data_IF_909154645929
#
_entry.id   IF_909154645929
#
_cell.length_a   1.000
_cell.length_b   1.000
_cell.length_c   1.000
_cell.angle_alpha   90.00
_cell.angle_beta   90.00
_cell.angle_gamma   90.00
#
_symmetry.space_group_name_H-M   'P 1'
#
loop_
_entity.id
_entity.type
_entity.pdbx_description
1 polymer ?
#
# COMPACT_ATOMS: atom_id res chain seq x y z
N UNK A 1 50.00 -10.62 -67.22
CA UNK A 1 51.50 -10.10 -67.70
C UNK A 1 51.52 -9.43 -66.30
N UNK A 2 52.43 -9.01 -65.46
CA UNK A 2 52.75 -7.80 -64.28
C UNK A 2 52.03 -7.17 -64.21
N UNK A 3 51.26 -6.49 -63.23
CA UNK A 3 51.36 -5.05 -62.66
C UNK A 3 52.66 -4.88 -61.98
N UNK A 4 53.40 -3.79 -62.75
CA UNK A 4 54.44 -3.55 -62.16
C UNK A 4 54.84 -3.22 -60.80
N UNK A 5 55.35 -3.79 -60.07
CA UNK A 5 56.15 -3.44 -58.28
C UNK A 5 56.01 -1.74 -58.69
N UNK A 6 56.53 -0.75 -59.41
CA UNK A 6 55.93 0.52 -59.56
C UNK A 6 54.58 0.97 -59.40
N UNK A 7 53.77 0.55 -60.17
CA UNK A 7 52.52 0.75 -60.19
C UNK A 7 51.55 0.36 -58.92
N UNK A 8 52.20 -0.21 -58.13
CA UNK A 8 51.29 -0.75 -57.12
C UNK A 8 52.06 -0.03 -56.07
N UNK A 9 53.46 0.57 -55.94
CA UNK A 9 54.28 1.77 -55.42
C UNK A 9 53.71 3.21 -55.61
N UNK A 10 53.09 3.04 -56.97
CA UNK A 10 52.65 4.35 -57.03
C UNK A 10 51.18 4.70 -56.52
N UNK A 11 50.01 3.40 -56.98
CA UNK A 11 49.00 3.68 -56.44
C UNK A 11 49.39 3.66 -54.76
N UNK A 12 50.43 3.17 -53.89
CA UNK A 12 50.38 3.06 -52.62
C UNK A 12 50.95 4.56 -52.11
N UNK A 13 51.67 5.41 -52.91
CA UNK A 13 52.20 6.94 -52.50
C UNK A 13 50.99 7.72 -52.90
N UNK A 14 50.13 7.42 -54.01
CA UNK A 14 49.05 7.90 -54.36
C UNK A 14 47.94 8.45 -53.40
N UNK A 15 47.83 7.22 -52.82
CA UNK A 15 47.21 7.14 -51.25
C UNK A 15 47.84 7.44 -50.12
N UNK A 16 49.19 7.73 -50.30
CA UNK A 16 49.82 8.75 -48.93
C UNK A 16 50.00 10.12 -48.96
N UNK A 17 49.92 10.80 -50.32
CA UNK A 17 50.62 11.86 -50.61
C UNK A 17 49.30 12.97 -50.47
N UNK A 18 48.08 12.39 -50.33
CA UNK A 18 46.89 13.44 -49.96
C UNK A 18 46.15 13.67 -48.49
N UNK A 19 47.13 13.82 -47.02
CA UNK A 19 46.48 14.15 -46.22
C UNK A 19 45.62 15.32 -46.13
N UNK A 20 45.40 16.09 -47.30
CA UNK A 20 45.05 17.51 -47.38
C UNK A 20 44.06 17.55 -48.39
N UNK A 21 43.49 16.21 -49.15
CA UNK A 21 42.16 16.31 -49.49
C UNK A 21 41.09 16.64 -48.88
N UNK A 22 40.72 18.09 -49.10
CA UNK A 22 39.22 17.93 -48.48
C UNK A 22 38.19 17.68 -49.20
N UNK A 23 37.48 16.76 -48.92
CA UNK A 23 36.02 16.08 -49.76
C UNK A 23 35.49 17.29 -50.25
N UNK A 24 35.25 18.03 -51.87
CA UNK A 24 34.77 18.39 -51.75
C UNK A 24 35.28 19.67 -52.30
N UNK A 25 36.67 20.01 -52.05
CA UNK A 25 36.92 20.97 -53.03
C UNK A 25 37.04 21.59 -54.23
N UNK A 26 35.59 22.56 -54.25
CA UNK A 26 35.74 23.23 -55.97
C UNK A 26 33.73 23.11 -55.93
N UNK A 27 33.01 22.83 -54.98
CA UNK A 27 31.25 23.14 -55.02
C UNK A 27 31.34 23.86 -53.96
N UNK A 28 30.22 25.12 -54.17
CA UNK A 28 29.89 26.24 -53.28
C UNK A 28 29.16 25.75 -52.07
N UNK A 29 28.66 24.29 -52.18
CA UNK A 29 27.33 23.50 -51.57
C UNK A 29 27.76 22.63 -50.52
N UNK A 30 29.06 22.00 -50.80
CA UNK A 30 29.80 20.51 -50.15
C UNK A 30 29.31 20.15 -48.56
N UNK A 31 29.14 21.13 -48.08
CA UNK A 31 28.91 20.59 -46.27
C UNK A 31 27.99 20.03 -46.45
N UNK A 32 27.89 18.69 -45.84
CA UNK A 32 26.52 18.18 -45.19
C UNK A 32 25.80 19.01 -44.03
N UNK A 33 24.98 19.64 -44.19
CA UNK A 33 24.08 19.49 -42.66
C UNK A 33 24.11 18.78 -41.94
N UNK A 34 24.85 18.48 -41.16
CA UNK A 34 24.91 16.93 -40.20
C UNK A 34 23.84 17.32 -38.97
N UNK A 35 23.72 18.50 -38.53
CA UNK A 35 22.46 18.93 -37.57
C UNK A 35 21.21 18.46 -38.54
N UNK A 36 20.88 18.40 -39.62
CA UNK A 36 19.64 17.84 -40.60
C UNK A 36 19.55 16.44 -40.81
N UNK A 37 20.56 15.95 -40.41
CA UNK A 37 20.34 14.06 -40.18
C UNK A 37 19.81 13.57 -39.02
N UNK A 38 20.14 14.65 -37.95
CA UNK A 38 19.09 14.58 -36.43
C UNK A 38 18.07 14.64 -36.60
N UNK A 39 17.65 15.41 -37.46
CA UNK A 39 16.08 16.11 -37.22
C UNK A 39 15.27 14.87 -38.21
N UNK A 40 13.97 14.86 -37.45
CA UNK A 40 13.20 13.37 -38.73
C UNK A 40 12.10 14.02 -39.31
N UNK A 41 11.99 15.36 -39.05
CA UNK A 41 10.85 16.30 -39.94
C UNK A 41 11.45 17.04 -40.92
N UNK A 42 13.23 16.84 -40.80
CA UNK A 42 14.28 17.07 -42.52
C UNK A 42 13.63 16.52 -43.60
N UNK A 43 13.63 16.64 -44.53
CA UNK A 43 13.32 15.96 -46.00
C UNK A 43 14.49 15.11 -46.25
N UNK A 44 14.53 14.03 -46.61
CA UNK A 44 15.82 13.41 -46.97
C UNK A 44 16.16 13.89 -47.89
N UNK A 45 15.72 14.27 -49.20
CA UNK A 45 16.19 14.52 -50.11
C UNK A 45 17.03 15.38 -50.32
N UNK A 46 17.05 16.64 -49.48
CA UNK A 46 17.89 18.00 -48.67
C UNK A 46 19.30 17.49 -48.67
N UNK A 47 19.55 16.36 -47.86
CA UNK A 47 20.66 15.64 -47.07
C UNK A 47 21.72 15.23 -48.14
N UNK A 48 20.78 14.08 -49.06
CA UNK A 48 21.18 13.44 -50.24
C UNK A 48 21.69 13.76 -51.20
N UNK A 49 20.72 14.78 -51.54
CA UNK A 49 21.66 16.05 -52.66
C UNK A 49 23.08 16.71 -52.39
N UNK A 50 23.39 17.13 -51.30
CA UNK A 50 24.56 17.69 -50.28
C UNK A 50 25.51 16.28 -50.47
N UNK A 51 25.59 15.28 -50.38
CA UNK A 51 26.04 13.82 -50.55
C UNK A 51 26.15 13.58 -51.42
N UNK A 52 25.78 13.90 -52.50
CA UNK A 52 25.75 13.26 -53.86
C UNK A 52 26.78 14.70 -54.43
N UNK A 53 26.64 15.81 -54.00
CA UNK A 53 27.60 16.53 -54.37
C UNK A 53 28.67 16.28 -53.89
N UNK A 54 28.96 16.01 -52.72
CA UNK A 54 30.12 15.62 -52.17
C UNK A 54 31.04 14.44 -53.57
N UNK A 55 30.36 13.80 -54.14
CA UNK A 55 30.73 12.43 -54.70
C UNK A 55 31.04 12.99 -56.47
N UNK A 56 30.31 14.22 -57.11
CA UNK A 56 30.85 14.75 -57.95
C UNK A 56 32.63 15.52 -58.43
N UNK A 57 33.33 15.55 -57.25
CA UNK A 57 34.45 15.94 -57.36
C UNK A 57 35.21 14.94 -57.88
N UNK A 58 36.17 14.82 -58.55
CA UNK A 58 36.96 14.03 -60.18
C UNK A 58 37.44 12.62 -59.30
N UNK A 59 37.53 11.79 -60.29
CA UNK A 59 37.63 10.64 -60.20
C UNK A 59 37.69 9.77 -58.81
N UNK A 60 35.81 9.62 -59.01
CA UNK A 60 35.36 8.30 -57.81
C UNK A 60 34.91 6.89 -59.06
N UNK A 61 35.33 6.68 -60.64
CA UNK A 61 35.42 5.83 -60.85
C UNK A 61 35.16 4.03 -60.11
N UNK A 62 36.06 4.13 -59.19
CA UNK A 62 36.24 2.94 -58.66
C UNK A 62 35.12 3.01 -57.36
N UNK A 63 35.24 1.53 -57.02
CA UNK A 63 34.25 1.43 -55.52
C UNK A 63 35.26 1.49 -54.47
N UNK A 64 36.58 1.54 -54.49
CA UNK A 64 37.40 2.44 -53.33
C UNK A 64 37.30 3.67 -53.31
N UNK A 65 37.47 4.06 -54.22
CA UNK A 65 36.88 5.73 -54.02
C UNK A 65 35.82 7.05 -52.99
N UNK A 66 34.40 5.82 -53.68
CA UNK A 66 33.10 6.69 -53.23
C UNK A 66 33.48 5.64 -51.31
N UNK A 67 34.35 5.18 -51.51
CA UNK A 67 34.09 4.46 -49.71
C UNK A 67 34.32 5.18 -49.30
N UNK A 68 35.94 6.13 -49.25
CA UNK A 68 36.76 6.83 -48.33
C UNK A 68 35.87 8.07 -48.42
N UNK A 69 34.78 8.72 -49.44
CA UNK A 69 34.01 9.72 -49.34
C UNK A 69 32.83 9.22 -47.89
N UNK A 70 32.73 8.13 -48.45
CA UNK A 70 31.30 7.72 -47.07
C UNK A 70 32.00 8.00 -45.76
N UNK A 71 33.35 7.24 -45.69
CA UNK A 71 34.00 6.60 -44.28
C UNK A 71 34.39 8.21 -43.53
N UNK A 72 34.93 9.55 -44.56
CA UNK A 72 35.07 10.43 -44.38
C UNK A 72 33.44 11.39 -43.87
N UNK A 73 32.32 11.24 -44.68
CA UNK A 73 31.28 11.53 -44.00
C UNK A 73 30.81 11.13 -42.84
N UNK A 74 31.21 9.74 -42.37
CA UNK A 74 30.69 8.67 -41.15
C UNK A 74 31.60 9.80 -40.14
N UNK A 75 32.93 10.20 -40.36
CA UNK A 75 33.46 10.50 -39.87
C UNK A 75 33.43 11.89 -38.83
N UNK A 76 33.17 12.80 -39.77
CA UNK A 76 32.36 14.37 -39.57
C UNK A 76 31.40 13.81 -39.06
N UNK A 77 30.47 13.13 -38.82
CA UNK A 77 29.03 12.61 -38.14
C UNK A 77 29.35 12.55 -36.82
N UNK A 78 30.59 11.51 -36.42
CA UNK A 78 30.55 11.16 -35.18
C UNK A 78 31.30 12.49 -34.51
N UNK A 79 32.37 12.80 -34.97
CA UNK A 79 32.94 14.33 -34.71
C UNK A 79 31.82 15.35 -34.31
N UNK A 80 31.20 15.14 -35.05
CA UNK A 80 30.05 16.29 -34.63
C UNK A 80 29.28 16.01 -33.58
N UNK A 81 28.77 14.45 -33.57
CA UNK A 81 27.92 13.92 -32.62
C UNK A 81 28.38 14.06 -30.98
N UNK A 82 29.93 13.65 -31.06
CA UNK A 82 30.79 14.38 -30.26
C UNK A 82 31.22 15.49 -29.49
N UNK A 83 31.27 16.74 -30.45
CA UNK A 83 31.42 17.97 -29.91
C UNK A 83 29.83 18.62 -29.45
N UNK A 84 28.78 18.01 -29.95
CA UNK A 84 27.71 18.37 -29.22
C UNK A 84 27.25 17.31 -28.07
N UNK A 85 28.17 16.60 -27.70
CA UNK A 85 28.00 16.06 -26.14
C UNK A 85 26.56 14.71 -26.27
N UNK A 86 26.03 14.37 -27.70
CA UNK A 86 24.61 13.74 -27.59
C UNK A 86 24.72 12.26 -26.66
N UNK A 87 24.61 11.81 -26.22
CA UNK A 87 24.52 10.95 -25.62
C UNK A 87 24.12 9.38 -26.69
N UNK A 88 24.72 8.20 -26.77
CA UNK A 88 25.38 7.58 -27.46
C UNK A 88 23.88 6.36 -27.98
N UNK A 89 22.93 6.92 -26.94
CA UNK A 89 21.54 6.55 -27.73
C UNK A 89 20.68 7.29 -28.10
N UNK A 90 20.89 8.98 -28.61
CA UNK A 90 20.70 9.60 -29.59
C UNK A 90 21.54 9.94 -30.44
N UNK A 91 22.89 9.25 -30.53
CA UNK A 91 23.51 9.51 -31.81
C UNK A 91 23.09 7.86 -32.87
N UNK A 92 22.39 7.32 -32.00
CA UNK A 92 21.80 6.32 -32.75
C UNK A 92 20.77 6.30 -34.25
N UNK A 93 20.24 7.31 -34.31
CA UNK A 93 19.42 8.08 -35.27
C UNK A 93 20.59 8.40 -36.30
N UNK A 94 20.81 9.58 -36.41
CA UNK A 94 21.73 9.84 -37.56
C UNK A 94 23.01 9.20 -38.06
N UNK A 95 23.16 8.28 -37.12
CA UNK A 95 24.37 7.32 -37.63
C UNK A 95 23.28 6.35 -38.87
N UNK A 96 22.11 5.79 -38.25
CA UNK A 96 21.30 4.64 -38.91
C UNK A 96 20.85 5.42 -40.30
N UNK A 97 20.11 6.57 -40.17
CA UNK A 97 20.12 7.59 -41.41
C UNK A 97 20.75 7.59 -42.17
N UNK A 98 22.54 7.83 -42.20
CA UNK A 98 23.39 8.13 -42.96
C UNK A 98 23.54 6.43 -43.73
N UNK A 99 23.30 5.62 -42.74
CA UNK A 99 23.89 4.14 -43.24
C UNK A 99 22.82 3.86 -44.42
N UNK A 100 21.71 4.00 -44.27
CA UNK A 100 20.66 4.01 -45.21
C UNK A 100 20.50 4.99 -46.48
N UNK A 101 21.19 5.68 -45.93
CA UNK A 101 20.83 6.73 -47.90
C UNK A 101 22.31 6.14 -48.33
N UNK A 102 23.74 5.92 -47.67
CA UNK A 102 24.72 5.64 -48.54
C UNK A 102 24.23 3.89 -49.25
N UNK A 103 24.02 3.14 -48.76
CA UNK A 103 23.29 1.82 -49.05
C UNK A 103 22.21 1.68 -50.17
N UNK A 104 21.41 2.75 -49.79
CA UNK A 104 20.25 3.11 -51.19
C UNK A 104 21.38 3.39 -52.69
N UNK A 105 22.02 4.63 -52.03
CA UNK A 105 22.68 5.14 -53.45
C UNK A 105 23.64 4.13 -54.07
N UNK A 106 24.40 2.92 -52.96
CA UNK A 106 25.41 2.57 -53.89
C UNK A 106 24.57 1.21 -54.78
N UNK A 107 23.24 0.96 -53.65
CA UNK A 107 22.76 0.03 -54.72
C UNK A 107 22.18 0.74 -55.98
N UNK A 108 21.83 1.65 -56.23
CA UNK A 108 21.52 2.17 -57.78
C UNK A 108 22.37 2.89 -58.32
N UNK A 109 23.78 2.91 -58.31
CA UNK A 109 25.26 3.22 -58.69
C UNK A 109 25.58 1.75 -59.45
N UNK A 110 25.23 1.04 -58.70
CA UNK A 110 25.35 -0.47 -59.13
C UNK A 110 24.49 -1.25 -60.43
N UNK A 111 22.93 -0.88 -59.64
CA UNK A 111 22.23 -0.94 -61.18
C UNK A 111 21.93 -0.17 -62.47
N UNK A 112 23.16 1.00 -62.62
CA UNK A 112 23.46 1.83 -63.46
C UNK A 112 22.85 2.83 -63.69
N UNK A 113 21.92 3.58 -62.42
CA UNK A 113 21.27 4.72 -62.42
C UNK A 113 21.75 5.86 -62.13
N UNK A 114 21.45 6.72 -63.24
CA UNK A 114 22.11 8.06 -63.16
C UNK A 114 21.73 8.83 -61.92
N UNK A 115 22.57 8.55 -60.99
CA UNK A 115 22.54 9.16 -59.64
C UNK A 115 23.03 10.70 -59.64
N UNK A 116 23.38 11.09 -60.69
CA UNK A 116 23.70 12.23 -60.47
C UNK A 116 22.51 13.46 -61.55
N UNK A 117 21.30 13.06 -62.12
CA UNK A 117 20.41 13.38 -62.16
C UNK A 117 19.76 15.01 -61.40
N UNK A 118 19.45 15.79 -61.91
CA UNK A 118 18.69 17.13 -61.01
C UNK A 118 17.47 16.19 -60.32
N UNK A 119 17.43 16.39 -59.43
CA UNK A 119 16.16 15.72 -57.99
C UNK A 119 16.50 14.32 -58.19
N UNK A 120 17.45 13.56 -58.12
CA UNK A 120 17.48 12.20 -57.54
C UNK A 120 17.19 11.81 -56.30
N UNK A 121 16.40 10.65 -55.74
CA UNK A 121 16.40 10.47 -54.98
C UNK A 121 15.72 8.67 -55.48
N UNK A 122 15.82 7.99 -54.08
CA UNK A 122 16.19 6.98 -54.73
C UNK A 122 14.69 6.07 -53.94
N UNK A 123 14.14 5.13 -54.88
CA UNK A 123 12.58 5.04 -54.75
C UNK A 123 11.96 4.51 -53.33
N UNK A 124 12.78 3.56 -52.44
CA UNK A 124 13.10 2.98 -51.01
C UNK A 124 13.41 4.11 -50.15
N UNK A 125 14.26 5.26 -50.15
CA UNK A 125 14.73 5.78 -49.57
C UNK A 125 13.10 7.00 -48.35
N UNK A 126 12.51 7.53 -49.23
CA UNK A 126 11.34 7.84 -48.53
C UNK A 126 10.74 7.16 -47.18
N UNK A 127 10.34 5.86 -47.75
CA UNK A 127 9.19 4.72 -47.30
C UNK A 127 10.45 4.35 -46.10
N UNK A 128 11.44 4.44 -46.26
CA UNK A 128 12.53 3.88 -45.04
C UNK A 128 13.15 5.06 -43.89
N UNK A 129 13.09 6.36 -44.61
CA UNK A 129 13.04 7.34 -43.38
C UNK A 129 12.15 7.64 -42.42
N UNK A 130 10.86 7.30 -43.27
CA UNK A 130 9.36 7.27 -42.70
C UNK A 130 9.53 6.40 -41.39
N UNK A 131 9.79 5.28 -41.91
CA UNK A 131 9.79 4.11 -40.85
C UNK A 131 10.43 4.50 -39.57
N UNK A 132 11.81 5.01 -40.00
CA UNK A 132 13.18 5.15 -38.71
C UNK A 132 12.72 6.58 -38.30
N UNK A 133 11.63 7.60 -38.68
CA UNK A 133 11.45 8.58 -37.51
C UNK A 133 10.63 8.18 -36.31
N UNK A 134 9.31 7.35 -37.60
CA UNK A 134 8.49 6.22 -36.15
C UNK A 134 8.92 5.63 -35.06
N UNK A 135 10.15 5.00 -35.64
CA UNK A 135 11.01 4.13 -34.57
C UNK A 135 11.89 5.20 -33.52
N UNK A 136 12.30 6.15 -33.88
CA UNK A 136 12.80 6.65 -32.91
C UNK A 136 11.80 7.70 -32.04
N UNK A 137 10.97 8.25 -32.39
CA UNK A 137 10.19 8.85 -31.99
C UNK A 137 9.08 8.12 -30.66
N UNK A 138 9.21 6.43 -31.03
CA UNK A 138 8.40 5.64 -29.77
C UNK A 138 9.45 5.34 -28.89
N UNK A 139 10.71 5.13 -29.58
CA UNK A 139 11.96 5.33 -28.49
C UNK A 139 12.12 6.10 -27.44
N UNK A 140 11.81 7.84 -28.23
CA UNK A 140 12.23 8.63 -26.89
C UNK A 140 11.16 9.03 -26.36
N UNK A 141 9.44 8.46 -26.94
CA UNK A 141 8.08 8.79 -25.59
C UNK A 141 8.18 7.73 -24.94
N UNK A 142 9.24 6.36 -24.95
CA UNK A 142 9.34 5.15 -23.96
C UNK A 142 10.40 5.79 -22.99
N UNK A 143 11.16 6.80 -23.60
CA UNK A 143 12.31 6.92 -22.41
C UNK A 143 12.01 8.29 -21.28
N UNK A 144 11.33 8.77 -21.87
CA UNK A 144 10.74 10.32 -21.48
C UNK A 144 9.78 9.13 -20.01
N UNK A 145 8.63 8.29 -20.52
CA UNK A 145 8.27 7.57 -19.73
C UNK A 145 9.02 7.37 -18.12
N UNK A 146 10.21 6.34 -19.02
CA UNK A 146 11.03 5.33 -18.01
C UNK A 146 11.56 6.68 -17.03
N UNK A 147 11.77 7.34 -17.51
CA UNK A 147 12.90 8.48 -16.67
C UNK A 147 11.59 9.40 -15.91
N UNK A 148 10.56 9.39 -15.99
CA UNK A 148 9.44 9.90 -15.40
C UNK A 148 9.41 8.78 -14.13
N UNK A 149 9.19 7.64 -14.71
CA UNK A 149 8.82 6.79 -13.49
C UNK A 149 10.21 6.22 -12.65
N UNK A 150 11.04 6.69 -12.85
CA UNK A 150 12.26 6.57 -12.20
C UNK A 150 12.38 7.55 -11.22
N UNK A 151 12.21 8.99 -11.80
CA UNK A 151 12.12 9.99 -11.18
C UNK A 151 11.36 9.99 -9.66
N UNK A 152 10.13 9.16 -10.17
CA UNK A 152 9.16 9.09 -9.27
C UNK A 152 9.40 8.08 -8.07
N UNK A 153 9.78 7.20 -8.49
CA UNK A 153 10.65 5.87 -7.59
C UNK A 153 11.28 6.75 -6.60
N UNK A 154 12.46 7.66 -7.34
CA UNK A 154 13.61 7.70 -6.78
C UNK A 154 13.05 9.04 -5.05
N UNK A 155 12.50 9.55 -5.85
CA UNK A 155 11.56 10.82 -5.30
C UNK A 155 10.78 10.16 -3.70
N UNK A 156 10.05 8.99 -4.24
CA UNK A 156 9.45 8.56 -3.05
C UNK A 156 10.52 7.46 -2.21
N UNK A 157 11.32 6.93 -2.86
CA UNK A 157 12.43 5.83 -1.85
C UNK A 157 13.35 6.65 -0.90
N UNK A 158 13.70 8.29 -1.33
CA UNK A 158 14.17 8.70 -0.53
C UNK A 158 13.86 10.15 -0.12
N UNK A 159 12.64 10.11 0.13
CA UNK A 159 11.05 11.38 0.77
C UNK A 159 11.91 12.60 0.23
N UNK A 160 12.60 12.62 -1.12
CA UNK A 160 12.38 13.93 -1.65
C UNK A 160 11.22 14.50 -2.58
N UNK A 161 10.89 15.86 -2.23
CA UNK A 161 10.20 16.22 -2.99
C UNK A 161 9.72 16.41 -4.51
N UNK A 162 9.04 15.51 -5.05
CA UNK A 162 9.68 15.64 -7.06
C UNK A 162 8.70 16.78 -7.19
N UNK A 163 10.27 17.71 -7.74
CA UNK A 163 9.92 18.89 -8.85
C UNK A 163 9.46 18.98 -9.83
N UNK A 164 8.62 18.65 -10.51
CA UNK A 164 8.08 18.84 -11.65
C UNK A 164 7.65 19.80 -11.97
N UNK A 165 8.47 20.14 -13.55
CA UNK A 165 8.21 21.78 -14.25
C UNK A 165 7.15 21.29 -15.05
N UNK A 166 6.19 22.56 -14.61
CA UNK A 166 4.45 22.23 -15.37
C UNK A 166 4.81 23.01 -16.55
N UNK A 167 4.12 22.96 -17.67
CA UNK A 167 3.71 23.69 -18.90
C UNK A 167 3.24 25.40 -18.46
N UNK A 168 3.41 26.15 -18.58
CA UNK A 168 3.00 27.70 -18.49
C UNK A 168 2.09 27.70 -17.91
N UNK A 169 1.08 27.35 -18.74
CA UNK A 169 -0.75 27.07 -18.80
C UNK A 169 -0.89 26.16 -17.34
N UNK A 170 -0.06 25.31 -16.91
CA UNK A 170 -1.11 24.12 -15.87
C UNK A 170 -0.24 24.89 -14.49
N UNK A 171 0.65 25.77 -14.57
CA UNK A 171 1.37 26.23 -13.40
C UNK A 171 0.69 27.47 -12.91
N UNK A 172 -0.01 28.56 -14.30
CA UNK A 172 -0.90 29.35 -13.62
C UNK A 172 -2.51 28.83 -13.22
N UNK A 173 -2.70 27.85 -13.77
CA UNK A 173 -3.60 26.81 -13.00
C UNK A 173 -3.69 26.63 -11.72
N UNK A 174 -2.45 25.94 -11.60
CA UNK A 174 -2.22 25.48 -10.35
C UNK A 174 -1.80 26.69 -9.09
N UNK A 175 -1.45 27.84 -9.38
CA UNK A 175 -1.18 28.94 -8.57
C UNK A 175 -2.29 29.25 -8.24
N UNK A 176 -3.51 29.73 -8.98
CA UNK A 176 -5.13 30.20 -8.86
C UNK A 176 -5.30 29.10 -7.37
N UNK A 177 -5.13 27.91 -7.82
CA UNK A 177 -5.47 26.62 -6.84
C UNK A 177 -4.74 26.61 -5.77
N UNK A 178 -3.64 26.95 -5.37
CA UNK A 178 -2.89 27.20 -4.41
C UNK A 178 -3.30 28.39 -3.67
N UNK A 179 -3.86 29.31 -4.85
CA UNK A 179 -4.44 30.92 -3.98
C UNK A 179 -5.53 30.40 -3.38
N UNK A 180 -6.64 29.99 -4.07
CA UNK A 180 -7.78 29.87 -2.84
C UNK A 180 -7.47 28.57 -1.91
N UNK A 181 -6.68 27.59 -2.09
CA UNK A 181 -6.38 26.29 -0.82
C UNK A 181 -5.81 27.21 0.28
N UNK A 182 -4.94 28.70 -0.10
CA UNK A 182 -4.63 28.95 1.28
C UNK A 182 -5.32 29.74 1.65
N UNK A 183 -6.52 30.98 1.22
CA UNK A 183 -7.58 31.43 1.44
C UNK A 183 -8.61 30.58 2.25
N UNK A 184 -8.92 29.66 1.57
CA UNK A 184 -9.67 28.04 2.43
C UNK A 184 -8.96 27.96 3.76
N UNK A 185 -7.57 28.08 3.82
CA UNK A 185 -6.82 27.63 5.24
C UNK A 185 -6.58 28.62 5.83
N UNK A 186 -6.39 29.73 5.53
CA UNK A 186 -6.24 30.90 5.87
C UNK A 186 -7.64 32.05 5.88
N UNK A 187 -8.96 31.11 5.80
CA UNK A 187 -9.84 31.60 6.75
C UNK A 187 -10.05 31.02 8.58
N UNK A 188 -10.09 31.66 9.51
CA UNK A 188 -9.33 32.23 10.35
C UNK A 188 -8.49 31.22 11.04
N UNK A 189 -7.21 31.81 10.81
CA UNK A 189 -6.19 30.87 12.65
C UNK A 189 -6.99 30.45 13.30
N UNK A 190 -7.00 28.94 13.65
CA UNK A 190 -7.48 28.33 14.79
C UNK A 190 -8.19 29.03 15.95
N UNK A 191 -9.26 29.05 16.30
CA UNK A 191 -9.71 28.84 17.41
C UNK A 191 -8.71 27.82 18.28
N UNK A 192 -7.79 28.41 18.99
CA UNK A 192 -7.36 27.79 20.32
C UNK A 192 -7.67 26.46 20.53
N UNK A 193 -8.59 25.10 20.51
CA UNK A 193 -8.89 24.80 20.76
C UNK A 193 -8.29 23.42 21.53
N UNK A 194 -7.09 23.64 21.57
CA UNK A 194 -5.91 22.97 22.59
C UNK A 194 -5.33 23.46 23.74
N UNK A 195 -6.38 24.05 24.34
CA UNK A 195 -5.95 24.26 25.80
C UNK A 195 -6.43 24.18 26.93
N UNK A 196 -7.28 22.93 26.76
CA UNK A 196 -7.58 22.08 27.74
C UNK A 196 -9.42 21.20 27.50
N UNK A 197 -10.24 21.57 26.45
CA UNK A 197 -10.84 20.88 26.72
C UNK A 197 -11.00 19.39 26.08
N UNK A 198 -11.55 18.86 28.57
CA UNK A 198 -11.55 17.82 28.41
C UNK A 198 -11.84 16.79 27.11
N UNK A 199 -10.89 15.50 26.96
CA UNK A 199 -10.77 14.53 26.01
C UNK A 199 -12.01 13.78 26.04
N UNK A 200 -12.74 13.71 27.74
CA UNK A 200 -14.06 12.95 27.58
C UNK A 200 -15.36 13.99 26.85
N UNK A 201 -15.12 14.96 26.82
CA UNK A 201 -16.27 15.72 26.03
C UNK A 201 -16.05 15.42 24.58
N UNK A 202 -15.39 14.80 23.57
CA UNK A 202 -15.23 14.36 21.94
C UNK A 202 -15.95 12.43 22.32
N UNK A 203 -16.19 11.97 23.55
CA UNK A 203 -16.42 10.67 23.72
C UNK A 203 -18.02 10.20 23.60
N UNK A 204 -18.56 11.23 23.98
CA UNK A 204 -20.22 11.28 23.98
C UNK A 204 -20.38 11.42 22.32
N UNK A 205 -20.11 12.26 21.73
CA UNK A 205 -20.01 12.62 19.98
C UNK A 205 -19.59 11.53 19.76
N UNK A 206 -18.61 10.93 19.63
CA UNK A 206 -18.20 9.74 18.95
C UNK A 206 -18.76 8.44 19.36
N UNK A 207 -19.32 8.22 20.32
CA UNK A 207 -20.47 7.12 20.73
C UNK A 207 -21.26 7.08 19.95
N UNK A 208 -21.99 8.34 20.20
CA UNK A 208 -23.46 8.68 19.36
C UNK A 208 -23.06 8.17 17.61
N UNK A 209 -22.46 8.76 17.29
CA UNK A 209 -21.59 8.03 15.63
C UNK A 209 -21.43 6.68 15.77
N UNK A 210 -20.80 6.42 16.24
CA UNK A 210 -20.45 4.96 15.83
C UNK A 210 -21.87 4.49 16.52
N UNK A 211 -22.34 4.53 17.26
CA UNK A 211 -24.40 3.74 17.21
C UNK A 211 -24.54 4.06 16.14
N UNK A 212 -24.82 5.22 15.71
CA UNK A 212 -25.49 6.06 14.09
C UNK A 212 -24.82 4.89 12.95
N UNK A 213 -23.76 4.66 12.91
CA UNK A 213 -22.98 3.95 11.84
C UNK A 213 -23.33 2.50 11.84
N UNK A 214 -23.48 1.92 13.46
CA UNK A 214 -24.21 0.41 13.68
C UNK A 214 -25.35 0.43 13.40
N UNK A 215 -26.28 1.25 13.79
CA UNK A 215 -27.57 1.61 13.18
C UNK A 215 -28.38 1.66 11.72
N UNK A 216 -26.79 2.06 11.10
CA UNK A 216 -27.35 2.05 9.28
C UNK A 216 -26.74 1.34 8.73
N UNK A 217 -25.61 0.06 9.29
CA UNK A 217 -25.00 -1.26 8.71
C UNK A 217 -26.00 -2.20 9.05
N UNK A 218 -27.62 -2.22 9.78
CA UNK A 218 -28.71 -3.25 9.59
C UNK A 218 -29.38 -3.15 10.87
N UNK A 219 -30.62 -3.32 11.10
CA UNK A 219 -31.59 -3.70 12.23
C UNK A 219 -31.01 -4.96 12.60
N UNK A 220 -30.61 -6.27 11.78
CA UNK A 220 -29.91 -7.28 11.81
C UNK A 220 -28.87 -7.70 12.85
N UNK A 221 -28.66 -6.78 12.84
CA UNK A 221 -27.22 -6.37 13.83
C UNK A 221 -27.32 -7.14 15.69
N UNK A 222 -28.60 -6.70 15.68
CA UNK A 222 -28.60 -6.41 17.49
C UNK A 222 -29.61 -8.14 17.39
N UNK A 223 -30.25 -8.28 17.04
CA UNK A 223 -30.76 -9.80 16.63
C UNK A 223 -29.04 -10.82 16.40
N UNK A 224 -28.73 -10.36 15.60
CA UNK A 224 -27.53 -11.30 15.65
C UNK A 224 -26.58 -11.40 16.67
N UNK A 225 -26.57 -10.48 17.61
CA UNK A 225 -25.72 -10.52 19.12
C UNK A 225 -26.68 -11.38 20.03
N UNK A 226 -27.54 -11.62 19.60
CA UNK A 226 -28.34 -12.43 20.31
C UNK A 226 -28.48 -14.05 20.09
N UNK A 227 -28.42 -14.47 18.69
CA UNK A 227 -28.27 -16.02 18.14
C UNK A 227 -26.57 -16.78 18.78
N UNK A 228 -25.44 -15.89 18.74
CA UNK A 228 -24.14 -16.28 19.38
C UNK A 228 -24.25 -16.99 21.02
N UNK A 229 -24.86 -15.73 21.92
CA UNK A 229 -24.97 -16.65 23.00
C UNK A 229 -25.97 -17.77 22.90
N UNK A 230 -27.20 -18.04 22.52
CA UNK A 230 -27.92 -18.65 22.21
C UNK A 230 -27.24 -19.89 21.92
N UNK A 231 -26.58 -19.98 20.89
CA UNK A 231 -25.77 -21.25 20.24
C UNK A 231 -25.20 -21.81 21.16
N UNK A 232 -24.22 -20.55 22.27
CA UNK A 232 -23.24 -21.42 22.72
C UNK A 232 -23.36 -21.78 23.79
N UNK A 233 -24.68 -21.01 24.29
CA UNK A 233 -25.82 -21.52 25.89
C UNK A 233 -26.13 -23.29 25.57
N UNK A 234 -26.62 -23.35 24.24
CA UNK A 234 -27.20 -24.48 23.97
C UNK A 234 -26.22 -25.74 23.65
N UNK A 235 -24.97 -25.38 23.38
CA UNK A 235 -24.02 -26.25 22.80
C UNK A 235 -23.23 -26.56 24.58
N UNK A 236 -23.37 -25.80 25.11
CA UNK A 236 -22.95 -26.21 27.04
C UNK A 236 -23.56 -26.81 27.62
N UNK A 237 -25.12 -26.38 27.23
CA UNK A 237 -26.18 -26.82 28.35
C UNK A 237 -26.49 -28.24 27.64
N UNK A 238 -26.27 -28.86 26.97
CA UNK A 238 -26.74 -30.03 25.96
C UNK A 238 -25.31 -31.11 26.29
N UNK A 239 -23.96 -30.32 26.28
CA UNK A 239 -22.92 -31.35 26.65
C UNK A 239 -23.03 -32.07 28.09
N UNK A 240 -23.82 -30.97 29.04
CA UNK A 240 -24.19 -31.53 30.24
C UNK A 240 -25.11 -32.59 30.43
N UNK A 241 -26.53 -32.05 29.62
CA UNK A 241 -27.50 -32.74 29.77
C UNK A 241 -27.06 -34.28 29.13
N UNK A 242 -26.39 -34.47 28.20
CA UNK A 242 -25.95 -35.75 27.50
C UNK A 242 -24.89 -36.62 28.84
N UNK A 243 -24.44 -35.61 29.40
CA UNK A 243 -23.86 -36.43 30.67
C UNK A 243 -24.46 -37.22 31.47
N UNK A 244 -25.67 -36.82 31.93
CA UNK A 244 -27.05 -37.04 32.58
C UNK A 244 -26.58 -36.03 34.44
N UNK A 245 -26.07 -34.52 33.60
CA UNK A 245 -25.69 -33.46 34.91
C UNK A 245 -26.35 -32.28 34.60
N UNK A 246 -27.52 -31.93 35.11
CA UNK A 246 -28.35 -31.26 35.75
C UNK A 246 -28.36 -30.12 36.30
N UNK A 247 -27.58 -30.27 37.17
CA UNK A 247 -27.17 -29.24 38.21
C UNK A 247 -25.36 -29.62 38.69
N UNK A 248 -24.52 -27.81 38.48
CA UNK A 248 -23.16 -28.19 38.86
C UNK A 248 -23.22 -26.68 40.15
N UNK A 249 -22.59 -27.71 41.09
CA UNK A 249 -22.19 -27.54 42.17
C UNK A 249 -23.17 -26.43 42.78
N UNK A 250 -24.71 -26.93 42.48
CA UNK A 250 -26.06 -26.53 42.91
C UNK A 250 -26.50 -25.14 42.03
N UNK A 251 -25.99 -24.87 40.55
CA UNK A 251 -26.34 -23.79 39.66
C UNK A 251 -27.32 -24.87 38.88
N UNK A 252 -28.16 -24.59 38.39
CA UNK A 252 -28.70 -25.20 37.29
C UNK A 252 -28.06 -24.45 35.68
N UNK A 253 -27.82 -26.06 35.22
CA UNK A 253 -27.08 -25.99 33.77
C UNK A 253 -27.41 -24.69 32.86
N UNK A 254 -28.61 -24.51 32.79
CA UNK A 254 -28.93 -23.79 31.57
C UNK A 254 -28.39 -22.34 31.69
N UNK A 255 -28.35 -21.97 33.02
CA UNK A 255 -28.20 -20.43 33.87
C UNK A 255 -26.53 -20.31 34.08
N UNK A 256 -25.85 -21.42 34.42
CA UNK A 256 -24.59 -21.74 33.85
C UNK A 256 -24.07 -21.58 32.56
N UNK A 257 -24.70 -22.03 32.04
CA UNK A 257 -24.42 -21.78 30.59
C UNK A 257 -24.74 -20.48 30.04
N UNK A 258 -25.67 -20.08 30.28
CA UNK A 258 -25.82 -18.66 30.32
C UNK A 258 -24.70 -17.79 30.54
N UNK A 259 -24.21 -17.84 31.77
CA UNK A 259 -23.49 -17.15 32.09
C UNK A 259 -22.33 -17.09 31.88
N UNK A 260 -21.95 -18.25 31.38
CA UNK A 260 -20.79 -18.42 30.37
C UNK A 260 -20.49 -17.58 28.91
N UNK A 261 -21.55 -18.66 28.43
CA UNK A 261 -22.11 -17.91 26.71
C UNK A 261 -21.74 -16.31 26.68
N UNK A 262 -22.72 -15.83 27.24
CA UNK A 262 -22.79 -14.44 26.97
C UNK A 262 -22.22 -13.78 27.53
N UNK A 263 -21.28 -13.64 28.39
CA UNK A 263 -20.45 -13.03 29.08
C UNK A 263 -18.82 -13.11 28.44
N UNK A 264 -18.09 -14.60 27.82
CA UNK A 264 -17.50 -14.57 26.91
C UNK A 264 -17.96 -14.06 25.50
N UNK A 265 -18.83 -14.72 25.02
CA UNK A 265 -19.00 -13.95 24.08
C UNK A 265 -19.09 -11.91 23.69
N UNK A 266 -19.82 -11.55 24.73
CA UNK A 266 -19.37 -10.44 25.32
C UNK A 266 -17.84 -9.69 25.06
N UNK A 267 -17.38 -10.73 25.64
CA UNK A 267 -15.91 -10.00 25.95
C UNK A 267 -15.22 -10.31 24.74
N UNK A 268 -14.94 -11.37 23.93
CA UNK A 268 -14.80 -11.63 22.32
C UNK A 268 -15.14 -10.28 21.47
N UNK A 269 -16.09 -10.10 21.50
CA UNK A 269 -16.62 -9.05 20.22
C UNK A 269 -15.96 -7.51 21.13
N UNK A 270 -15.95 -7.22 22.37
CA UNK A 270 -15.35 -5.96 22.57
C UNK A 270 -14.11 -6.31 22.02
N UNK A 271 -12.86 -7.29 22.72
CA UNK A 271 -11.89 -7.45 22.01
C UNK A 271 -11.57 -7.00 20.38
N UNK A 272 -12.23 -7.72 19.58
CA UNK A 272 -12.28 -7.72 18.53
C UNK A 272 -12.71 -6.33 17.63
N UNK A 273 -13.85 -5.30 18.31
CA UNK A 273 -14.24 -4.76 17.72
C UNK A 273 -13.19 -3.36 18.09
N UNK A 274 -12.89 -3.42 19.40
CA UNK A 274 -11.84 -2.66 20.24
C UNK A 274 -10.49 -2.83 19.37
N UNK A 275 -10.19 -3.98 18.88
CA UNK A 275 -8.95 -3.82 18.10
C UNK A 275 -9.19 -3.31 16.77
N UNK A 276 -9.98 -3.93 16.53
CA UNK A 276 -10.13 -3.41 14.89
C UNK A 276 -10.73 -1.78 14.65
N UNK A 277 -11.06 -1.41 15.24
CA UNK A 277 -11.52 0.39 15.68
C UNK A 277 -10.20 0.89 16.32
N UNK A 278 -9.27 0.14 16.82
CA UNK A 278 -7.93 0.71 16.99
C UNK A 278 -7.19 0.86 15.58
N UNK A 279 -7.13 -0.14 14.75
CA UNK A 279 -6.53 -0.04 13.93
C UNK A 279 -6.75 0.59 12.20
N UNK A 280 -8.79 0.69 12.21
CA UNK A 280 -9.12 1.57 11.90
C UNK A 280 -9.08 2.95 11.77
N UNK A 281 -9.24 3.24 13.01
CA UNK A 281 -9.03 4.65 13.53
C UNK A 281 -7.61 6.09 12.95
N UNK A 282 -7.17 5.24 11.84
CA UNK A 282 -6.21 5.78 11.50
C UNK A 282 -6.76 7.13 10.72
N UNK A 283 -7.92 6.35 9.62
CA UNK A 283 -8.86 7.27 8.72
C UNK A 283 -9.56 8.52 9.43
N UNK A 284 -9.87 7.93 10.54
CA UNK A 284 -10.22 9.27 11.64
C UNK A 284 -9.29 10.14 12.24
N UNK A 285 -8.03 9.92 12.46
CA UNK A 285 -6.73 10.65 13.07
C UNK A 285 -6.66 11.82 12.34
N UNK A 286 -7.48 12.28 11.26
CA UNK A 286 -7.39 14.15 10.89
C UNK A 286 -8.47 14.48 11.67
N UNK A 287 -9.19 14.19 12.60
CA UNK A 287 -10.14 14.78 13.41
C UNK A 287 -9.44 15.41 14.65
N UNK A 288 -9.53 16.45 15.03
CA UNK A 288 -8.63 17.15 15.92
C UNK A 288 -9.44 16.30 17.42
N UNK A 289 -8.58 15.93 18.65
CA UNK A 289 -9.23 15.32 19.48
C UNK A 289 -9.72 13.41 19.41
N UNK A 290 -9.28 12.87 18.50
CA UNK A 290 -9.72 11.70 18.31
C UNK A 290 -8.63 10.54 18.44
N UNK A 291 -8.68 9.68 19.95
CA UNK A 291 -7.80 8.73 19.84
C UNK A 291 -7.93 7.57 19.62
N UNK A 292 -6.87 7.01 18.53
CA UNK A 292 -7.77 5.67 19.14
C UNK A 292 -7.84 4.54 19.94
N UNK A 293 -7.43 5.03 21.05
CA UNK A 293 -8.27 4.90 22.45
C UNK A 293 -9.06 4.52 22.70
N UNK A 294 -9.46 6.11 22.49
CA UNK A 294 -11.09 6.82 22.46
C UNK A 294 -11.81 5.55 21.47
N UNK A 295 -11.47 5.22 20.50
CA UNK A 295 -12.45 4.12 19.56
C UNK A 295 -12.66 3.39 20.11
N UNK A 296 -11.27 2.58 20.72
CA UNK A 296 -11.58 1.16 21.18
C UNK A 296 -12.76 1.20 22.44
N UNK A 297 -12.18 2.49 23.35
CA UNK A 297 -13.64 2.46 24.61
C UNK A 297 -14.62 2.80 24.10
N UNK A 298 -14.76 3.16 23.12
CA UNK A 298 -16.09 3.78 23.04
C UNK A 298 -16.63 2.17 21.94
N UNK A 299 -16.19 1.58 21.67
CA UNK A 299 -16.63 -0.07 20.96
C UNK A 299 -16.64 -1.00 22.31
N UNK A 300 -16.21 -0.86 23.30
CA UNK A 300 -16.37 -1.55 23.95
C UNK A 300 -17.67 -1.20 25.46
N UNK A 301 -17.83 0.14 25.37
CA UNK A 301 -18.87 0.94 25.96
C UNK A 301 -20.05 0.52 24.75
N UNK A 302 -20.23 0.53 23.78
CA UNK A 302 -21.63 0.00 22.78
C UNK A 302 -21.77 -1.63 23.47
N UNK A 303 -20.58 -2.39 23.07
CA UNK A 303 -20.61 -3.67 23.08
C UNK A 303 -21.46 -4.24 24.57
N UNK A 304 -20.80 -3.85 25.49
CA UNK A 304 -21.37 -3.45 27.07
C UNK A 304 -22.54 -3.35 27.11
N UNK A 305 -23.15 -2.30 26.84
CA UNK A 305 -24.83 -1.78 26.48
C UNK A 305 -25.47 -3.01 26.04
N UNK A 306 -25.23 -3.89 24.93
CA UNK A 306 -25.74 -4.19 23.97
C UNK A 306 -25.84 -6.31 24.26
N UNK A 307 -24.89 -5.96 25.60
CA UNK A 307 -24.53 -7.17 26.31
C UNK A 307 -25.84 -7.48 27.02
N UNK A 308 -25.62 -6.14 27.87
CA UNK A 308 -26.70 -5.88 28.79
C UNK A 308 -28.05 -6.37 28.61
N UNK A 309 -28.35 -5.74 27.62
CA UNK A 309 -29.29 -5.68 27.21
C UNK A 309 -30.02 -7.81 26.85
N UNK A 310 -28.99 -8.20 26.16
CA UNK A 310 -29.19 -9.51 25.96
C UNK A 310 -29.46 -10.94 26.84
N UNK A 311 -28.49 -9.80 27.81
CA UNK A 311 -28.53 -11.02 29.54
C UNK A 311 -29.91 -10.70 29.91
N UNK A 312 -30.35 -9.59 30.08
CA UNK A 312 -31.75 -9.33 29.99
C UNK A 312 -32.85 -10.09 29.47
N UNK A 313 -32.80 -9.96 27.94
CA UNK A 313 -33.74 -10.70 27.42
C UNK A 313 -33.49 -12.07 27.66
N UNK A 314 -32.23 -12.69 27.93
CA UNK A 314 -32.23 -14.17 28.08
C UNK A 314 -32.46 -14.55 29.10
N UNK A 315 -32.25 -13.68 30.52
CA UNK A 315 -32.61 -14.44 31.82
C UNK A 315 -34.54 -13.83 31.66
N UNK A 316 -34.57 -13.34 31.04
CA UNK A 316 -36.07 -12.80 31.33
C UNK A 316 -36.83 -14.17 30.60
N UNK A 317 -36.12 -14.02 29.25
CA UNK A 317 -37.48 -15.62 28.31
C UNK A 317 -37.06 -16.65 29.35
N UNK A 318 -35.76 -16.44 29.57
CA UNK A 318 -35.63 -18.33 30.46
C UNK A 318 -36.43 -18.11 31.76
N UNK A 319 -36.13 -17.65 32.30
CA UNK A 319 -36.81 -17.33 33.46
C UNK A 319 -38.77 -17.68 33.63
N UNK A 320 -38.93 -16.88 32.38
CA UNK A 320 -40.74 -17.18 32.28
C UNK A 320 -41.12 -18.88 31.96
N UNK A 321 -39.82 -19.50 31.35
CA UNK A 321 -39.67 -20.61 30.96
C UNK A 321 -38.96 -21.93 31.84
N UNK A 322 -39.29 -21.14 32.86
CA UNK A 322 -38.87 -21.74 34.44
C UNK A 322 -37.09 -22.68 33.81
N UNK A 323 -36.78 -22.70 33.22
CA UNK A 323 -35.15 -23.12 32.52
C UNK A 323 -34.01 -22.03 33.51
N UNK A 324 -34.01 -21.04 33.59
CA UNK A 324 -32.98 -20.30 34.21
C UNK A 324 -33.53 -19.29 35.80
N UNK A 325 -32.70 -19.63 36.40
CA UNK A 325 -32.88 -19.18 38.06
C UNK A 325 -32.42 -17.66 37.69
N UNK A 326 -33.14 -16.84 38.74
CA UNK A 326 -33.09 -15.25 38.69
C UNK A 326 -31.70 -15.02 39.67
N UNK A 327 -31.08 -13.85 39.00
CA UNK A 327 -29.40 -13.48 40.03
C UNK A 327 -30.25 -13.44 41.26
N UNK A 328 -29.64 -13.98 42.32
CA UNK A 328 -29.42 -13.30 43.78
C UNK A 328 -29.34 -11.98 44.00
N UNK A 329 -28.21 -11.19 43.24
CA UNK A 329 -27.58 -9.94 43.47
C UNK A 329 -27.24 -9.24 42.06
N UNK A 330 -28.41 -8.33 41.02
CA UNK A 330 -28.47 -8.23 40.24
C UNK A 330 -27.07 -6.91 40.16
N UNK A 331 -27.16 -6.58 41.16
CA UNK A 331 -25.76 -5.31 41.24
C UNK A 331 -24.65 -5.87 41.32
N UNK A 332 -24.26 -7.06 42.07
CA UNK A 332 -23.39 -7.89 41.67
C UNK A 332 -22.91 -8.72 40.50
N UNK A 333 -23.79 -9.48 39.91
CA UNK A 333 -23.33 -9.88 38.58
C UNK A 333 -23.13 -8.64 37.59
N UNK A 334 -24.00 -7.91 37.67
CA UNK A 334 -23.71 -7.03 36.52
C UNK A 334 -22.26 -5.98 37.06
N UNK A 335 -21.95 -5.85 37.63
CA UNK A 335 -20.21 -5.76 38.38
C UNK A 335 -19.41 -6.42 38.33
N UNK A 336 -19.75 -7.83 38.03
CA UNK A 336 -18.56 -8.80 37.26
C UNK A 336 -18.69 -8.93 35.57
N UNK A 337 -19.86 -8.58 35.17
CA UNK A 337 -20.15 -8.38 33.66
C UNK A 337 -19.35 -6.92 33.46
N UNK A 338 -19.04 -6.04 33.93
CA UNK A 338 -18.89 -4.50 33.45
C UNK A 338 -16.98 -4.93 33.76
N UNK A 339 -16.71 -5.48 34.75
CA UNK A 339 -15.20 -6.12 35.33
C UNK A 339 -14.42 -6.73 33.99
N UNK A 340 -15.49 -7.77 33.62
CA UNK A 340 -15.00 -9.26 32.59
C UNK A 340 -14.79 -8.21 31.38
N UNK A 341 -15.82 -7.21 30.60
CA UNK A 341 -15.85 -5.88 29.84
C UNK A 341 -14.68 -5.31 29.74
N UNK A 342 -14.17 -5.00 31.21
CA UNK A 342 -12.54 -3.68 31.24
C UNK A 342 -11.73 -4.68 30.48
N UNK A 343 -11.48 -5.97 31.09
CA UNK A 343 -10.66 -7.23 30.84
C UNK A 343 -10.50 -6.79 28.99
N UNK A 344 -11.82 -7.82 28.78
CA UNK A 344 -11.43 -7.35 27.04
C UNK A 344 -11.56 -6.40 26.65
N UNK A 345 -11.91 -4.86 26.89
CA UNK A 345 -11.26 -3.83 26.44
C UNK A 345 -9.45 -3.76 26.79
N UNK A 346 -9.41 -3.94 27.82
CA UNK A 346 -8.13 -3.84 27.93
C UNK A 346 -7.18 -4.74 26.91
N UNK A 347 -7.83 -5.97 26.95
CA UNK A 347 -7.00 -7.24 25.46
C UNK A 347 -7.38 -6.39 23.91
N UNK A 348 -8.00 -6.01 23.62
CA UNK A 348 -8.66 -5.45 22.66
C UNK A 348 -7.90 -4.11 22.16
N UNK A 349 -7.26 -3.61 23.52
CA UNK A 349 -6.47 -2.32 23.07
C UNK A 349 -5.28 -2.88 22.74
N UNK A 350 -4.65 -4.16 23.56
CA UNK A 350 -3.62 -4.53 23.43
C UNK A 350 -3.30 -5.62 22.09
N UNK A 351 -4.23 -6.07 21.54
CA UNK A 351 -4.31 -6.36 20.45
C UNK A 351 -4.27 -5.51 19.22
N UNK A 352 -4.81 -4.25 19.46
CA UNK A 352 -5.33 -3.21 18.64
C UNK A 352 -3.59 -2.96 18.42
N UNK A 353 -2.98 -2.44 19.21
CA UNK A 353 -1.40 -1.80 19.49
C UNK A 353 -0.49 -2.59 18.93
N UNK A 354 -0.75 -4.38 19.48
CA UNK A 354 0.24 -4.85 18.65
C UNK A 354 -0.06 -5.13 17.15
N UNK A 355 -1.10 -5.06 16.63
CA UNK A 355 -1.32 -5.21 15.25
C UNK A 355 -1.03 -3.96 14.38
N UNK A 356 -0.77 -2.90 15.19
CA UNK A 356 -0.28 -1.40 14.40
C UNK A 356 1.67 -1.87 13.89
N UNK A 357 2.11 -2.77 14.81
CA UNK A 357 3.49 -3.10 14.38
C UNK A 357 3.63 -4.48 13.37
N UNK A 358 2.17 -5.26 13.44
CA UNK A 358 2.39 -6.63 13.33
C UNK A 358 0.77 -7.15 12.79
N UNK A 359 1.09 -6.44 10.97
CA UNK A 359 -0.36 -6.35 10.19
C UNK A 359 -0.71 -7.54 10.46
N UNK A 360 -0.19 -8.69 10.37
CA UNK A 360 -1.29 -10.29 10.04
C UNK A 360 -1.23 -10.54 11.72
N UNK A 361 -1.84 -9.51 12.71
CA UNK A 361 -1.87 -10.37 13.96
C UNK A 361 -3.79 -10.43 14.12
N UNK A 362 -3.86 -9.73 13.85
CA UNK A 362 -5.48 -9.76 13.90
C UNK A 362 -6.02 -11.18 13.66
N UNK A 363 -5.33 -11.73 12.41
CA UNK A 363 -5.59 -13.13 12.07
C UNK A 363 -5.66 -14.16 12.94
N UNK A 364 -4.41 -14.02 14.02
CA UNK A 364 -4.33 -14.87 14.71
C UNK A 364 -4.66 -14.80 16.20
N UNK A 365 -5.51 -13.21 16.11
CA UNK A 365 -6.10 -13.43 17.32
C UNK A 365 -7.22 -14.13 17.56
N UNK A 366 -7.81 -14.71 17.19
CA UNK A 366 -9.30 -15.75 17.06
C UNK A 366 -8.83 -17.11 18.02
N UNK A 367 -7.42 -17.37 17.27
CA UNK A 367 -7.04 -18.17 17.90
C UNK A 367 -6.57 -18.50 19.45
N UNK A 368 -5.89 -16.87 19.73
CA UNK A 368 -5.33 -17.31 21.11
C UNK A 368 -6.82 -16.65 22.16
N UNK A 369 -7.55 -16.16 21.53
CA UNK A 369 -9.01 -15.85 21.97
C UNK A 369 -9.40 -17.04 22.30
N UNK A 370 -9.97 -17.94 21.19
CA UNK A 370 -10.43 -19.52 21.66
C UNK A 370 -9.44 -20.21 22.69
N UNK A 371 -7.88 -20.14 22.69
CA UNK A 371 -7.85 -20.54 23.54
C UNK A 371 -7.97 -20.12 25.34
N UNK A 372 -7.98 -18.78 24.90
CA UNK A 372 -7.89 -17.73 26.02
C UNK A 372 -9.28 -18.71 26.80
N UNK A 373 -10.42 -18.72 25.62
CA UNK A 373 -11.78 -18.84 26.34
C UNK A 373 -11.90 -20.56 26.82
N UNK A 374 -10.94 -21.62 26.34
CA UNK A 374 -10.94 -22.71 27.51
C UNK A 374 -10.46 -22.56 28.74
N UNK A 375 -9.19 -21.36 28.91
CA UNK A 375 -8.75 -21.75 29.75
C UNK A 375 -9.58 -20.78 31.19
N UNK A 376 -10.62 -19.98 30.40
CA UNK A 376 -11.49 -19.05 31.39
C UNK A 376 -12.52 -19.53 31.75
N UNK A 377 -12.69 -20.62 32.43
CA UNK A 377 -13.72 -21.53 33.01
C UNK A 377 -14.82 -20.70 32.69
N UNK A 378 -15.08 -21.13 31.12
CA UNK A 378 -16.56 -20.98 29.85
C UNK A 378 -17.47 -22.14 30.24
N UNK A 379 -16.68 -22.81 30.28
CA UNK A 379 -17.25 -24.36 30.13
C UNK A 379 -17.42 -25.57 31.46
N UNK A 380 -16.51 -25.05 32.48
CA UNK A 380 -16.76 -25.96 33.37
C UNK A 380 -16.10 -24.87 34.32
N UNK A 381 -16.10 -25.76 36.01
CA UNK A 381 -15.77 -24.86 36.76
C UNK A 381 -14.47 -25.47 37.70
N UNK A 382 -13.54 -24.68 38.24
CA UNK A 382 -12.42 -25.48 38.32
C UNK A 382 -12.57 -26.55 39.19
N UNK A 383 -13.41 -26.22 40.64
CA UNK A 383 -13.77 -27.35 41.27
C UNK A 383 -14.39 -28.24 40.59
N UNK A 384 -13.90 -28.54 39.67
CA UNK A 384 -14.59 -30.00 38.84
C UNK A 384 -13.52 -30.72 38.69
N UNK A 385 -12.76 -29.89 38.50
CA UNK A 385 -11.34 -30.58 37.47
C UNK A 385 -10.38 -31.05 39.04
N UNK A 386 -9.71 -32.22 38.61
CA UNK A 386 -8.20 -33.18 39.39
C UNK A 386 -7.56 -31.56 39.65
N UNK A 387 -7.34 -32.07 41.06
CA UNK A 387 -6.15 -31.22 41.59
C UNK A 387 -4.52 -31.01 40.76
N UNK A 388 -4.55 -31.66 40.18
CA UNK A 388 -3.09 -31.59 39.25
C UNK A 388 -3.75 -30.24 38.12
N UNK A 389 -4.56 -30.80 37.84
CA UNK A 389 -5.21 -28.95 36.29
C UNK A 389 -5.22 -28.18 37.36
N UNK A 390 -5.96 -27.66 38.27
CA UNK A 390 -6.45 -26.33 38.71
C UNK A 390 -5.58 -25.66 38.35
N UNK A 391 -4.65 -25.59 38.91
CA UNK A 391 -3.23 -24.05 38.82
C UNK A 391 -3.19 -24.17 37.09
N UNK A 392 -2.99 -24.73 36.37
CA UNK A 392 -2.73 -24.07 35.19
C UNK A 392 -4.34 -23.54 34.46
N UNK A 393 -5.46 -23.43 34.81
CA UNK A 393 -6.85 -22.94 34.54
C UNK A 393 -6.87 -21.97 35.44
N UNK A 394 -6.62 -21.85 36.67
CA UNK A 394 -6.73 -20.71 37.48
C UNK A 394 -5.70 -19.32 37.06
N UNK A 395 -4.16 -19.88 36.59
CA UNK A 395 -3.58 -19.11 36.55
C UNK A 395 -4.25 -17.80 35.43
N UNK A 396 -5.09 -18.38 34.47
CA UNK A 396 -6.31 -17.21 33.73
C UNK A 396 -7.14 -16.44 34.76
N UNK A 397 -6.51 -15.13 34.66
CA UNK A 397 -7.42 -14.07 35.75
C UNK A 397 -8.82 -14.46 35.61
N UNK A 398 -8.99 -14.48 33.98
CA UNK A 398 -10.53 -14.48 33.33
C UNK A 398 -11.30 -15.52 34.07
N UNK A 399 -10.48 -16.71 34.63
CA UNK A 399 -11.34 -17.92 35.46
C UNK A 399 -11.89 -17.28 36.94
N UNK A 400 -11.01 -16.80 37.22
CA UNK A 400 -11.26 -16.45 38.66
C UNK A 400 -12.64 -15.11 38.47
N UNK A 401 -12.20 -14.41 37.00
CA UNK A 401 -13.92 -13.60 37.22
C UNK A 401 -15.15 -14.53 37.09
N UNK A 402 -14.96 -15.34 36.11
CA UNK A 402 -16.24 -15.88 35.50
C UNK A 402 -16.76 -16.65 36.81
N UNK A 403 -15.73 -17.40 37.66
CA UNK A 403 -16.41 -17.88 38.97
C UNK A 403 -17.30 -17.08 39.90
N UNK A 404 -16.36 -16.22 40.05
CA UNK A 404 -17.01 -14.83 40.90
C UNK A 404 -18.18 -14.55 40.12
N UNK A 405 -18.23 -14.12 39.21
CA UNK A 405 -19.74 -13.75 38.35
C UNK A 405 -20.62 -14.99 38.68
N UNK A 406 -20.68 -15.98 38.64
CA UNK A 406 -21.40 -16.74 39.36
C UNK A 406 -21.40 -17.32 40.76
N UNK A 407 -20.78 -16.79 41.30
CA UNK A 407 -20.56 -16.30 43.18
C UNK A 407 -22.06 -15.99 43.13
N UNK A 408 -21.34 -14.61 42.82
CA UNK A 408 -22.15 -13.14 43.02
C UNK A 408 -23.88 -13.39 42.20
N UNK A 409 -24.07 -14.18 41.29
CA UNK A 409 -25.43 -14.47 40.34
C UNK A 409 -26.06 -15.65 41.18
N UNK A 410 -25.49 -16.92 42.40
CA UNK A 410 -25.89 -17.75 42.58
C UNK A 410 -25.92 -17.65 44.17
N UNK A 411 -26.75 -18.04 45.15
CA UNK A 411 -26.56 -18.08 46.57
C UNK A 411 -26.66 -19.38 47.01
N UNK A 412 -26.47 -20.78 46.37
CA UNK A 412 -26.11 -21.85 46.17
C UNK A 412 -24.72 -22.50 46.10
N UNK A 413 -23.51 -21.75 45.41
CA UNK A 413 -22.90 -21.35 44.77
C UNK A 413 -21.30 -20.52 45.61
N UNK A 414 -20.67 -20.76 46.02
CA UNK A 414 -19.61 -19.97 46.25
C UNK A 414 -18.25 -20.65 45.95
N UNK A 415 -17.45 -19.95 45.59
CA UNK A 415 -16.36 -20.50 44.62
C UNK A 415 -14.87 -20.64 45.72
N UNK A 416 -14.51 -21.62 46.02
CA UNK A 416 -13.44 -21.49 46.65
C UNK A 416 -11.81 -21.25 46.39
N UNK A 417 -12.01 -21.45 45.31
CA UNK A 417 -10.57 -21.58 43.94
C UNK A 417 -10.61 -19.81 43.42
N UNK A 418 -11.60 -19.18 43.53
CA UNK A 418 -11.36 -17.70 43.20
C UNK A 418 -10.94 -16.65 44.12
N UNK A 419 -10.34 -15.98 43.15
CA UNK A 419 -9.42 -15.16 43.91
C UNK A 419 -10.03 -13.80 43.62
N UNK A 420 -10.87 -12.71 44.36
CA UNK A 420 -10.89 -11.51 43.52
C UNK A 420 -9.94 -10.41 43.64
N UNK A 421 -8.56 -10.85 44.66
CA UNK A 421 -7.57 -9.64 44.73
C UNK A 421 -6.33 -10.25 43.47
N UNK A 422 -6.44 -11.41 43.29
CA UNK A 422 -5.88 -12.05 41.55
C UNK A 422 -6.58 -11.71 40.79
N UNK A 423 -7.75 -11.37 40.25
CA UNK A 423 -8.56 -11.02 39.74
C UNK A 423 -8.50 -9.61 39.10
N UNK A 424 -8.68 -8.48 40.46
CA UNK A 424 -8.42 -7.16 40.37
C UNK A 424 -7.04 -6.98 40.04
N UNK A 425 -6.13 -7.58 40.77
CA UNK A 425 -4.77 -6.92 40.50
C UNK A 425 -4.48 -7.32 38.81
N UNK A 426 -4.65 -8.19 37.79
CA UNK A 426 -4.53 -8.81 37.20
C UNK A 426 -5.26 -8.18 35.95
N UNK A 427 -6.66 -7.58 35.99
CA UNK A 427 -7.47 -6.30 35.66
C UNK A 427 -6.28 -5.07 35.54
N UNK A 428 -6.12 -4.77 36.44
CA UNK A 428 -5.14 -3.38 36.90
C UNK A 428 -3.74 -3.74 35.47
N UNK A 429 -3.46 -4.95 36.00
CA UNK A 429 -2.06 -5.39 35.01
C UNK A 429 -1.88 -4.88 33.84
N UNK A 430 -3.39 -5.61 33.38
CA UNK A 430 -3.11 -5.61 32.11
C UNK A 430 -3.77 -4.60 31.20
N UNK A 431 -4.52 -3.65 31.88
CA UNK A 431 -4.74 -2.16 31.46
C UNK A 431 -3.46 -1.90 31.39
N UNK A 432 -3.10 -1.60 32.51
CA UNK A 432 -1.51 -0.84 32.37
C UNK A 432 -0.27 -1.28 30.97
N UNK A 433 -0.60 -2.54 31.08
CA UNK A 433 0.41 -3.11 29.78
C UNK A 433 -0.64 -2.03 28.30
N UNK A 434 -1.73 -2.59 28.23
CA UNK A 434 -2.58 -2.28 27.35
C UNK A 434 -2.19 -0.45 26.71
N UNK A 435 -2.20 0.25 27.92
CA UNK A 435 -2.10 1.44 27.97
C UNK A 435 -0.75 2.12 27.34
N UNK A 436 0.69 1.30 27.81
CA UNK A 436 1.83 1.00 27.67
C UNK A 436 2.67 0.39 26.15
N UNK A 437 1.75 -0.20 25.70
CA UNK A 437 1.36 -0.77 24.63
C UNK A 437 1.42 -0.24 23.45
N UNK A 438 -0.26 1.04 24.14
CA UNK A 438 -0.63 2.06 23.22
C UNK A 438 -0.21 3.36 23.12
N UNK A 439 0.84 3.46 24.17
CA UNK A 439 1.69 5.24 24.12
C UNK A 439 2.91 4.52 22.85
N UNK A 440 3.43 3.34 23.27
CA UNK A 440 4.30 3.01 21.87
C UNK A 440 3.66 3.03 20.99
N UNK A 441 2.51 2.41 20.39
CA UNK A 441 2.10 2.09 19.37
C UNK A 441 2.20 3.54 18.51
N UNK A 442 1.51 4.48 19.72
CA UNK A 442 1.40 5.93 18.95
C UNK A 442 2.32 6.50 18.08
N UNK A 443 3.80 6.16 18.20
CA UNK A 443 4.48 6.91 17.19
C UNK A 443 4.61 6.33 16.08
N UNK A 444 3.95 5.38 16.12
CA UNK A 444 3.74 4.76 14.51
C UNK A 444 2.80 4.67 13.71
N UNK A 445 1.58 5.35 14.41
CA UNK A 445 0.10 5.63 13.93
C UNK A 445 -0.56 7.38 13.70
N UNK A 446 0.45 7.75 14.67
CA UNK A 446 0.03 9.40 14.30
C UNK A 446 1.35 10.06 13.06
N UNK A 447 1.00 10.49 11.78
CA UNK A 447 1.71 11.06 11.34
C UNK A 447 2.14 12.27 12.27
N UNK A 448 3.57 12.46 12.85
CA UNK A 448 3.84 13.96 13.38
C UNK A 448 3.84 15.02 12.36
#
# INVERSE_FOLDING_TARGET
MSTSNEDRIKDWRARRQDRSYTVGAGIAAWRLDLAALSDASISPASVLTRLVARLRGQRHDSVAARRAVYEAVQAELDAEIERNGYADTSADFPRRRLRIMVRLLELDIRAGADVFAPGYMPARLAAEDERLGQAHERRERRRLQDEAQSARRHASRNDIALRIELPEDEARDLAILRARLRALHGAPAGRDVDQGRPRLRTLLPMFVYQLRVMHGESRIALLWALVGPVVLLTLISSLYFLMGTHYILGMDVPTFSLLGATTWIMFRQIVFRSSTSYVSARGMLNFQGVTPLMGAVVQALIYVSVYVVVFAVLIGAGSTLGWITLPASWSGFLLFVVLMALGGASVGVLFGAIATAWHFFLRLAPVIERFLQIFSAVFFVSEQLPEQLKPYFLWSPFAHGMQLLRSAYFNSYKSQDASLSYFLTALVFLAVISLAAERLARSNVQPM
#
